data_IF_682227205676
#
_entry.id   IF_682227205676
#
_cell.length_a   1.000
_cell.length_b   1.000
_cell.length_c   1.000
_cell.angle_alpha   90.00
_cell.angle_beta   90.00
_cell.angle_gamma   90.00
#
_symmetry.space_group_name_H-M   'P 1'
#
loop_
_entity.id
_entity.type
_entity.pdbx_description
1 polymer ?
#
# COMPACT_ATOMS: atom_id res chain seq x y z
N UNK A 1 -0.18 32.15 -1.64
CA UNK A 1 0.95 30.79 -1.60
C UNK A 1 -0.32 29.43 -0.77
N UNK A 2 -0.59 28.84 -2.13
CA UNK A 2 -1.89 28.09 -2.40
C UNK A 2 -2.20 26.88 -0.67
N UNK A 3 -2.48 26.99 0.13
CA UNK A 3 -2.70 26.12 1.07
C UNK A 3 -2.85 24.88 1.03
N UNK A 4 -1.43 23.72 0.69
CA UNK A 4 -1.56 22.33 0.34
C UNK A 4 -1.98 21.82 1.34
N UNK A 5 -3.53 21.30 1.46
CA UNK A 5 -3.99 20.25 2.11
C UNK A 5 -3.57 18.54 1.86
N UNK A 6 -3.49 18.07 2.85
CA UNK A 6 -3.19 16.80 3.06
C UNK A 6 -4.28 15.88 2.07
N UNK A 7 -4.10 14.72 1.75
CA UNK A 7 -5.27 13.60 0.69
C UNK A 7 -6.12 13.61 1.33
N UNK A 8 -7.55 13.09 0.81
CA UNK A 8 -8.68 13.00 1.74
C UNK A 8 -8.44 11.35 2.04
N UNK A 9 -8.67 10.89 3.22
CA UNK A 9 -9.05 9.48 3.08
C UNK A 9 -9.21 8.47 2.75
N UNK A 10 -8.56 7.43 2.27
CA UNK A 10 -9.04 6.86 0.77
C UNK A 10 -10.25 5.87 1.03
N UNK A 11 -11.62 6.07 0.49
CA UNK A 11 -12.60 5.70 0.60
C UNK A 11 -12.52 3.81 0.10
N UNK A 12 -11.72 3.17 -0.27
CA UNK A 12 -11.32 1.95 0.00
C UNK A 12 -10.09 1.44 0.99
N UNK A 13 -10.70 -0.05 1.24
CA UNK A 13 -9.65 -1.06 1.71
C UNK A 13 -9.11 -1.66 1.79
N UNK A 14 -9.89 -2.70 0.44
CA UNK A 14 -8.86 -3.51 -0.43
C UNK A 14 -9.75 -3.46 -1.66
N UNK A 15 -8.93 -3.89 -2.46
CA UNK A 15 -9.84 -3.87 -4.12
C UNK A 15 -8.51 -4.62 -4.58
N UNK A 16 -9.05 -6.60 -4.64
CA UNK A 16 -8.39 -7.42 -5.45
C UNK A 16 -8.91 -7.42 -6.82
N UNK A 17 -7.91 -7.32 -7.63
CA UNK A 17 -8.09 -7.26 -9.39
C UNK A 17 -7.59 -8.84 -9.98
N UNK A 18 -8.61 -9.58 -10.75
CA UNK A 18 -8.56 -10.46 -10.88
C UNK A 18 -7.38 -10.43 -12.85
N UNK A 19 -6.74 -11.17 -12.76
CA UNK A 19 -5.67 -11.31 -13.93
C UNK A 19 -6.49 -11.06 -15.33
N UNK A 20 -5.91 -10.15 -15.97
CA UNK A 20 -6.54 -9.96 -17.29
C UNK A 20 -5.78 -10.93 -18.29
N UNK A 21 -6.37 -12.01 -18.72
CA UNK A 21 -5.78 -12.56 -19.73
C UNK A 21 -5.63 -12.49 -20.88
N UNK A 22 -4.05 -12.27 -21.04
CA UNK A 22 -3.14 -11.81 -22.24
C UNK A 22 -3.91 -12.55 -23.39
N UNK A 23 -4.51 -11.55 -24.34
CA UNK A 23 -4.76 -11.84 -25.70
C UNK A 23 -3.25 -11.86 -26.16
N UNK A 24 -2.50 -12.22 -26.01
CA UNK A 24 -1.33 -13.10 -26.71
C UNK A 24 -1.65 -13.60 -28.30
N UNK A 25 -2.46 -12.99 -29.00
CA UNK A 25 -2.74 -13.68 -30.53
C UNK A 25 -1.92 -14.32 -30.73
N UNK A 26 -1.64 -15.32 -30.27
CA UNK A 26 -1.29 -17.21 -31.00
C UNK A 26 -1.96 -16.63 -32.40
N UNK A 27 -1.11 -16.46 -33.16
CA UNK A 27 -1.62 -17.00 -34.28
C UNK A 27 -0.98 -18.05 -34.38
N UNK A 28 -2.04 -18.82 -35.32
CA UNK A 28 -1.60 -20.44 -34.92
C UNK A 28 -0.85 -20.67 -36.02
N UNK A 29 0.18 -21.10 -36.01
CA UNK A 29 1.07 -21.42 -36.66
C UNK A 29 1.09 -22.63 -37.44
N UNK A 30 -0.12 -23.14 -37.12
CA UNK A 30 -0.54 -24.65 -37.64
C UNK A 30 -1.40 -24.67 -38.91
N UNK A 31 -1.63 -23.83 -39.51
CA UNK A 31 -2.41 -23.86 -41.34
C UNK A 31 -1.82 -23.73 -42.20
N UNK A 32 -0.45 -22.49 -41.83
CA UNK A 32 0.25 -23.13 -43.35
C UNK A 32 1.66 -23.91 -43.81
N UNK A 33 1.58 -24.85 -42.68
CA UNK A 33 2.79 -26.05 -42.97
C UNK A 33 1.69 -27.06 -43.85
N UNK A 34 0.96 -27.30 -43.93
CA UNK A 34 -0.03 -28.09 -44.50
C UNK A 34 -0.61 -28.26 -46.09
N UNK A 35 -0.86 -27.12 -45.93
CA UNK A 35 -1.60 -26.29 -47.24
C UNK A 35 0.15 -26.21 -48.61
N UNK A 36 1.32 -26.52 -47.63
CA UNK A 36 2.46 -25.97 -48.69
C UNK A 36 2.78 -27.38 -49.55
N UNK A 37 2.79 -28.40 -48.28
CA UNK A 37 2.57 -30.26 -48.29
C UNK A 37 2.07 -30.35 -49.28
N UNK A 38 0.87 -29.89 -49.66
CA UNK A 38 -0.22 -30.91 -50.70
C UNK A 38 -0.13 -30.22 -52.11
N UNK A 39 0.28 -28.90 -51.76
CA UNK A 39 0.37 -27.85 -53.74
C UNK A 39 1.78 -28.67 -53.92
N UNK A 40 2.87 -28.90 -52.86
CA UNK A 40 4.46 -29.31 -54.54
C UNK A 40 4.24 -30.77 -54.69
N UNK A 41 3.03 -31.60 -53.01
CA UNK A 41 2.89 -33.00 -54.27
C UNK A 41 2.19 -33.19 -55.55
N UNK A 42 1.10 -31.88 -55.82
CA UNK A 42 0.69 -31.73 -57.04
C UNK A 42 1.23 -31.31 -58.33
N UNK A 43 2.29 -30.65 -57.97
CA UNK A 43 3.38 -30.35 -58.95
C UNK A 43 4.42 -30.29 -60.14
N UNK A 44 4.94 -32.31 -59.79
CA UNK A 44 5.87 -32.77 -60.29
C UNK A 44 7.50 -32.12 -60.22
N UNK A 45 7.50 -31.40 -58.87
CA UNK A 45 9.04 -30.65 -58.41
C UNK A 45 9.75 -32.15 -57.57
N UNK A 46 11.13 -31.97 -57.66
CA UNK A 46 11.93 -32.80 -56.75
C UNK A 46 11.27 -32.94 -55.82
N UNK A 47 10.90 -33.99 -54.77
CA UNK A 47 10.19 -33.67 -53.36
C UNK A 47 11.60 -33.45 -52.47
N UNK A 48 12.71 -33.60 -52.60
CA UNK A 48 13.75 -33.35 -51.84
C UNK A 48 14.42 -31.95 -51.15
N UNK A 49 13.76 -30.37 -52.21
CA UNK A 49 13.88 -29.58 -51.39
C UNK A 49 12.47 -29.10 -50.51
N UNK A 50 11.22 -29.95 -50.43
CA UNK A 50 10.43 -29.87 -50.00
C UNK A 50 10.40 -30.19 -48.39
N UNK A 51 11.04 -31.62 -48.52
CA UNK A 51 11.07 -32.21 -47.04
C UNK A 51 12.19 -31.03 -46.16
N UNK A 52 13.44 -30.75 -46.68
CA UNK A 52 14.19 -29.37 -45.96
C UNK A 52 13.06 -28.82 -45.83
N UNK A 53 12.26 -28.19 -46.38
CA UNK A 53 11.56 -26.70 -46.02
C UNK A 53 10.85 -26.78 -44.70
N UNK A 54 9.88 -27.95 -45.01
CA UNK A 54 9.01 -28.50 -43.74
C UNK A 54 9.91 -28.84 -42.49
N UNK A 55 10.97 -29.63 -42.63
CA UNK A 55 11.87 -29.61 -41.36
C UNK A 55 12.25 -28.40 -40.85
N UNK A 56 12.48 -27.88 -41.53
CA UNK A 56 12.98 -26.32 -40.89
C UNK A 56 11.93 -25.69 -40.43
N UNK A 57 11.43 -25.69 -41.11
CA UNK A 57 9.39 -24.76 -40.60
C UNK A 57 9.34 -25.54 -39.27
N UNK A 58 9.15 -26.74 -39.13
CA UNK A 58 8.82 -27.74 -37.98
C UNK A 58 10.26 -26.93 -36.69
N UNK A 59 11.47 -27.20 -37.45
CA UNK A 59 12.13 -26.62 -36.11
C UNK A 59 12.22 -25.01 -35.56
N UNK A 60 12.01 -24.04 -36.72
CA UNK A 60 11.59 -22.50 -35.90
C UNK A 60 10.25 -22.95 -35.24
N UNK A 61 9.10 -23.24 -35.91
CA UNK A 61 7.91 -23.71 -34.80
C UNK A 61 8.06 -24.41 -33.28
N UNK A 62 8.98 -25.17 -33.26
CA UNK A 62 9.23 -25.79 -31.79
C UNK A 62 10.41 -25.01 -31.17
N UNK A 63 11.11 -23.89 -31.95
CA UNK A 63 11.53 -22.87 -31.01
C UNK A 63 10.91 -21.70 -30.72
N UNK A 64 9.79 -21.36 -31.43
CA UNK A 64 8.95 -20.54 -30.83
C UNK A 64 8.15 -20.52 -30.17
N UNK A 65 7.92 -22.29 -29.80
CA UNK A 65 7.26 -22.94 -28.98
C UNK A 65 7.77 -22.95 -27.35
N UNK A 66 8.88 -23.30 -27.52
CA UNK A 66 10.13 -23.21 -25.99
C UNK A 66 10.18 -21.94 -25.55
N UNK A 67 10.26 -20.57 -26.29
CA UNK A 67 9.96 -19.18 -25.23
C UNK A 67 8.72 -18.82 -25.23
N UNK A 68 7.70 -19.73 -24.99
CA UNK A 68 6.63 -19.56 -24.73
C UNK A 68 6.37 -19.54 -23.13
N UNK A 69 7.74 -18.48 -22.36
CA UNK A 69 7.50 -18.67 -20.85
C UNK A 69 6.64 -18.91 -20.54
N UNK A 70 5.82 -19.38 -19.38
CA UNK A 70 4.73 -19.30 -18.57
C UNK A 70 3.98 -18.61 -18.48
N UNK A 71 2.92 -18.12 -18.81
CA UNK A 71 2.03 -17.16 -18.60
C UNK A 71 1.74 -16.43 -16.48
N UNK A 72 2.50 -15.41 -16.29
CA UNK A 72 2.71 -15.38 -15.22
C UNK A 72 1.60 -14.54 -14.45
N UNK A 73 0.69 -15.55 -13.81
CA UNK A 73 -0.56 -15.28 -13.33
C UNK A 73 -0.21 -13.81 -12.17
N UNK A 74 -0.35 -13.06 -12.58
CA UNK A 74 0.17 -11.78 -11.28
C UNK A 74 -0.97 -11.57 -10.81
N UNK A 75 -1.59 -11.21 -9.74
CA UNK A 75 -2.79 -10.85 -8.69
C UNK A 75 -2.30 -9.44 -8.16
N UNK A 76 -2.92 -8.64 -8.66
CA UNK A 76 -3.11 -7.47 -8.13
C UNK A 76 -4.05 -7.32 -7.12
N UNK A 77 -3.66 -6.31 -6.25
CA UNK A 77 -4.73 -5.88 -4.92
C UNK A 77 -4.42 -4.21 -4.66
N UNK A 78 -5.60 -3.67 -4.70
CA UNK A 78 -5.07 -1.90 -4.45
C UNK A 78 -5.63 -1.69 -2.79
N UNK A 79 -4.63 -0.89 -1.92
CA UNK A 79 -4.75 -0.83 -0.45
C UNK A 79 -4.58 0.45 -0.01
N UNK A 80 -4.68 1.01 0.87
CA UNK A 80 -4.48 2.71 1.20
C UNK A 80 -3.16 3.16 1.03
N UNK A 81 -2.33 2.27 1.31
CA UNK A 81 -0.81 2.47 1.44
C UNK A 81 -0.23 2.20 -0.54
N UNK A 82 -0.33 1.87 -0.99
CA UNK A 82 0.05 1.48 -2.19
C UNK A 82 -0.81 -0.08 -2.81
N UNK A 83 -0.05 -0.51 -3.83
CA UNK A 83 -0.75 -1.26 -4.44
C UNK A 83 0.61 -2.51 -4.10
N UNK A 84 -0.45 -3.97 -3.83
CA UNK A 84 0.54 -5.43 -3.73
C UNK A 84 0.40 -5.95 -4.92
N UNK A 85 1.50 -6.76 -5.55
CA UNK A 85 1.43 -6.98 -7.14
C UNK A 85 2.34 -8.69 -6.46
N UNK A 86 1.59 -9.43 -6.44
CA UNK A 86 1.84 -11.05 -6.51
C UNK A 86 2.09 -11.96 -7.67
N UNK A 87 3.09 -12.53 -7.72
CA UNK A 87 3.60 -13.28 -8.59
C UNK A 87 4.19 -14.54 -7.98
N UNK A 88 4.47 -15.41 -8.71
CA UNK A 88 4.71 -17.00 -8.53
C UNK A 88 5.96 -16.70 -8.06
N UNK A 89 6.78 -15.51 -7.96
CA UNK A 89 8.57 -15.72 -7.49
C UNK A 89 8.50 -14.82 -6.55
N UNK A 90 7.82 -13.87 -6.07
CA UNK A 90 8.04 -13.19 -5.15
C UNK A 90 6.81 -11.73 -4.75
N UNK A 91 5.84 -12.01 -3.94
CA UNK A 91 5.20 -10.39 -3.59
C UNK A 91 6.26 -9.19 -4.25
N UNK A 92 5.76 -8.44 -4.66
CA UNK A 92 6.16 -7.02 -5.21
C UNK A 92 4.99 -5.50 -4.42
N UNK A 93 5.92 -4.62 -3.90
CA UNK A 93 5.01 -3.76 -3.21
C UNK A 93 5.17 -2.26 -3.84
N UNK A 94 4.54 -1.98 -4.20
CA UNK A 94 4.13 -0.39 -4.88
C UNK A 94 4.24 0.74 -3.74
N UNK A 95 5.04 1.16 -3.65
CA UNK A 95 4.04 2.50 -2.54
C UNK A 95 3.28 3.86 -3.76
N UNK A 96 2.90 4.86 -3.21
CA UNK A 96 2.12 5.39 -4.19
C UNK A 96 3.22 6.26 -4.82
N UNK A 97 4.17 6.09 -4.06
CA UNK A 97 5.16 7.27 -4.73
C UNK A 97 5.90 6.07 -5.65
N UNK A 98 5.69 5.14 -6.47
CA UNK A 98 6.35 4.77 -6.91
C UNK A 98 5.43 4.44 -8.17
N UNK A 99 4.03 4.65 -8.27
CA UNK A 99 3.08 4.45 -8.93
C UNK A 99 2.53 6.23 -9.63
N UNK A 100 3.10 6.02 -11.06
CA UNK A 100 3.27 7.48 -11.83
C UNK A 100 1.09 7.76 -12.80
N UNK A 101 1.33 6.82 -12.70
CA UNK A 101 -0.40 7.23 -13.07
C UNK A 101 -1.38 5.58 -12.92
N UNK A 102 -2.30 5.87 -12.78
CA UNK A 102 -3.57 4.57 -12.74
C UNK A 102 -4.30 5.23 -13.14
N UNK A 103 -5.24 4.29 -14.30
CA UNK A 103 -6.57 4.14 -14.79
C UNK A 103 -7.15 3.33 -14.62
N UNK A 104 -8.66 3.75 -14.38
CA UNK A 104 -9.81 3.05 -14.10
C UNK A 104 -10.97 2.96 -15.46
N UNK A 105 -11.07 2.10 -15.85
CA UNK A 105 -11.49 1.72 -17.16
C UNK A 105 -12.70 1.41 -17.41
N UNK A 106 -13.83 2.06 -17.12
CA UNK A 106 -15.52 1.11 -16.94
C UNK A 106 -15.46 0.47 -18.54
N UNK A 107 -15.50 -0.98 -18.06
CA UNK A 107 -15.53 -1.89 -19.01
C UNK A 107 -17.37 -2.54 -19.29
N UNK A 108 -17.94 -2.13 -20.17
CA UNK A 108 -19.15 -2.49 -20.29
C UNK A 108 -19.25 -4.08 -20.86
N UNK A 109 -19.74 -4.68 -19.87
CA UNK A 109 -19.91 -6.35 -20.13
C UNK A 109 -20.99 -6.51 -21.28
N UNK A 110 -21.07 -7.32 -22.17
CA UNK A 110 -22.10 -8.18 -23.10
C UNK A 110 -23.50 -7.97 -21.78
N UNK A 111 -24.56 -8.16 -22.06
CA UNK A 111 -25.99 -7.95 -21.28
C UNK A 111 -26.20 -8.83 -20.16
N UNK A 112 -25.29 -10.27 -20.47
CA UNK A 112 -25.21 -11.06 -19.23
C UNK A 112 -24.00 -10.91 -18.00
N UNK A 113 -23.09 -10.21 -18.35
CA UNK A 113 -21.74 -10.23 -17.65
C UNK A 113 -21.19 -9.09 -16.56
N UNK A 114 -22.30 -8.07 -16.42
CA UNK A 114 -22.65 -7.26 -15.04
C UNK A 114 -21.40 -6.15 -15.56
N UNK A 115 -21.49 -4.92 -15.18
CA UNK A 115 -20.46 -4.60 -14.92
C UNK A 115 -19.18 -4.56 -14.32
N UNK A 116 -17.86 -4.43 -15.09
CA UNK A 116 -16.93 -4.57 -14.83
C UNK A 116 -15.71 -3.24 -14.77
N UNK A 117 -14.76 -3.18 -14.34
CA UNK A 117 -13.80 -2.12 -14.80
C UNK A 117 -12.41 -2.45 -14.86
N UNK A 118 -11.94 -2.12 -15.45
CA UNK A 118 -10.34 -2.57 -16.01
C UNK A 118 -9.16 -1.76 -15.04
N UNK A 119 -8.59 -1.82 -14.49
CA UNK A 119 -7.61 -0.91 -14.03
C UNK A 119 -6.24 -1.42 -14.36
N UNK A 120 -5.29 -0.45 -14.59
CA UNK A 120 -4.25 -0.13 -15.03
C UNK A 120 -3.21 0.87 -13.87
N UNK A 121 -2.39 0.14 -13.56
CA UNK A 121 -0.98 0.66 -12.66
C UNK A 121 0.27 1.02 -13.38
N UNK A 122 0.49 1.97 -13.56
CA UNK A 122 1.50 1.89 -14.50
C UNK A 122 3.05 2.89 -13.04
N UNK A 123 3.55 1.99 -13.44
CA UNK A 123 5.16 1.82 -12.59
C UNK A 123 6.20 2.40 -13.49
N UNK A 124 7.21 2.95 -12.86
CA UNK A 124 8.66 3.39 -13.66
C UNK A 124 9.07 2.42 -14.66
N UNK A 125 8.60 1.36 -14.59
CA UNK A 125 9.01 0.43 -16.10
C UNK A 125 8.40 -0.79 -16.61
N UNK A 126 7.15 -0.83 -15.58
CA UNK A 126 6.33 -1.78 -15.70
C UNK A 126 4.80 -1.05 -15.63
N UNK A 127 3.50 -1.73 -16.16
CA UNK A 127 2.45 -1.71 -15.91
C UNK A 127 1.99 -3.07 -15.51
N UNK A 128 0.79 -3.09 -14.75
CA UNK A 128 0.21 -3.80 -14.32
C UNK A 128 -1.25 -3.80 -14.59
N UNK A 129 -1.98 -4.87 -14.76
CA UNK A 129 -3.17 -4.44 -15.43
C UNK A 129 -4.36 -5.77 -14.73
N UNK A 130 -5.16 -5.70 -14.37
CA UNK A 130 -6.22 -6.68 -13.58
C UNK A 130 -7.82 -5.74 -13.76
N UNK A 131 -8.75 -6.83 -13.36
CA UNK A 131 -10.06 -6.56 -13.82
C UNK A 131 -10.53 -6.46 -12.50
N UNK A 132 -11.90 -5.94 -12.53
CA UNK A 132 -12.74 -6.17 -11.65
C UNK A 132 -13.88 -6.48 -11.83
N UNK A 133 -15.00 -6.80 -10.86
CA UNK A 133 -16.29 -7.11 -10.97
C UNK A 133 -17.18 -5.64 -10.33
N UNK A 134 -18.34 -5.50 -11.04
CA UNK A 134 -18.75 -4.06 -10.59
C UNK A 134 -18.47 -2.99 -10.50
N UNK A 135 -18.60 -1.80 -10.04
CA UNK A 135 -18.26 -0.34 -10.12
C UNK A 135 -17.59 -0.38 -8.18
N UNK A 136 -16.42 -0.24 -8.73
CA UNK A 136 -15.13 -0.20 -7.71
C UNK A 136 -15.15 1.53 -7.60
N UNK A 137 -14.61 1.18 -5.75
CA UNK A 137 -14.76 2.83 -5.33
C UNK A 137 -13.28 3.02 -5.69
N UNK A 138 -13.04 3.32 -6.92
CA UNK A 138 -11.36 3.99 -7.26
C UNK A 138 -11.81 4.92 -8.14
N UNK A 139 -12.75 5.73 -8.61
CA UNK A 139 -12.81 5.99 -9.33
C UNK A 139 -12.40 7.74 -8.88
N UNK A 140 -12.10 8.07 -7.51
CA UNK A 140 -11.07 9.21 -7.05
C UNK A 140 -9.74 8.42 -6.72
N UNK A 141 -9.33 7.42 -7.29
CA UNK A 141 -7.95 7.41 -6.65
C UNK A 141 -6.77 8.07 -7.93
N UNK A 142 -7.33 8.45 -8.84
CA UNK A 142 -6.29 8.90 -10.34
C UNK A 142 -6.29 10.32 -9.59
N UNK A 143 -7.31 10.90 -9.09
CA UNK A 143 -7.46 12.46 -8.56
C UNK A 143 -6.72 12.64 -7.01
N UNK A 144 -6.35 11.58 -6.84
CA UNK A 144 -5.20 11.75 -5.50
C UNK A 144 -4.14 11.23 -5.49
N UNK A 145 -3.94 10.52 -6.68
CA UNK A 145 -2.46 9.80 -6.69
C UNK A 145 -1.45 10.72 -6.32
N UNK A 146 -1.53 12.03 -6.65
CA UNK A 146 -0.05 12.90 -6.33
C UNK A 146 -0.24 13.38 -4.83
N UNK A 147 -1.44 13.68 -4.17
CA UNK A 147 -1.55 13.83 -3.03
C UNK A 147 -1.32 12.47 -1.87
N UNK A 148 -1.90 11.22 -2.26
CA UNK A 148 -0.86 10.35 -1.51
C UNK A 148 0.26 9.96 -1.72
N UNK A 149 0.88 9.91 -2.40
CA UNK A 149 2.31 9.76 -3.05
C UNK A 149 3.08 11.05 -2.58
N UNK A 150 2.53 12.27 -2.03
CA UNK A 150 2.94 13.37 -1.37
C UNK A 150 3.30 13.25 0.38
N UNK A 151 2.32 12.41 0.49
CA UNK A 151 1.87 12.32 2.14
C UNK A 151 2.26 11.57 2.62
N UNK A 152 2.55 10.16 1.90
CA UNK A 152 3.73 9.01 1.96
C UNK A 152 5.10 9.11 1.61
N UNK A 153 5.62 10.33 1.03
CA UNK A 153 7.01 10.97 1.25
C UNK A 153 7.08 11.76 2.51
N UNK A 154 6.09 11.95 2.93
CA UNK A 154 6.66 13.28 4.42
C UNK A 154 7.14 12.56 5.48
N UNK A 155 8.41 13.22 5.85
CA UNK A 155 8.95 12.30 7.28
C UNK A 155 7.55 12.59 8.36
N UNK A 156 8.11 11.73 9.19
CA UNK A 156 7.42 11.71 10.28
C UNK A 156 8.38 12.49 11.39
N UNK A 157 7.32 13.55 12.58
CA UNK A 157 7.95 14.55 13.22
C UNK A 157 8.40 13.72 14.71
N UNK A 158 9.42 14.33 15.19
CA UNK A 158 9.76 13.73 16.83
C UNK A 158 9.72 14.77 17.66
N UNK A 159 8.64 15.41 17.35
CA UNK A 159 8.23 15.97 18.41
C UNK A 159 6.39 16.58 17.33
N UNK A 160 5.79 17.03 18.62
CA UNK A 160 4.18 17.85 18.45
C UNK A 160 4.19 18.84 17.59
N UNK A 161 5.29 19.64 17.17
CA UNK A 161 5.42 20.94 16.68
C UNK A 161 5.98 20.34 14.91
N UNK A 162 6.25 19.72 14.88
CA UNK A 162 7.08 19.48 13.83
C UNK A 162 8.70 19.92 13.11
N UNK A 163 9.05 20.15 14.38
CA UNK A 163 10.19 20.97 14.12
C UNK A 163 11.44 19.79 14.63
N UNK A 164 11.56 18.65 14.46
CA UNK A 164 12.88 17.95 14.77
C UNK A 164 12.17 16.87 13.78
N UNK A 165 13.16 16.18 13.12
CA UNK A 165 12.82 15.34 12.23
C UNK A 165 14.20 14.05 12.34
N UNK A 166 14.04 12.76 12.16
CA UNK A 166 14.83 11.87 11.75
C UNK A 166 15.80 12.37 10.91
N UNK A 167 17.12 12.06 10.66
CA UNK A 167 18.24 11.85 9.62
C UNK A 167 17.97 11.52 8.76
N UNK A 168 17.87 9.93 8.79
CA UNK A 168 17.11 9.02 8.27
C UNK A 168 16.37 9.47 7.14
N UNK A 169 16.68 9.20 5.68
CA UNK A 169 16.17 9.55 4.64
C UNK A 169 14.67 8.99 4.80
N UNK A 170 14.63 7.16 5.35
CA UNK A 170 13.47 6.67 5.25
C UNK A 170 12.71 6.79 6.69
N UNK A 171 11.54 6.91 7.04
CA UNK A 171 10.40 6.83 8.29
C UNK A 171 10.72 5.69 8.76
N UNK A 172 11.33 5.91 10.17
CA UNK A 172 11.45 5.25 10.98
C UNK A 172 10.73 5.12 12.25
N UNK A 173 9.74 4.38 12.65
CA UNK A 173 8.95 3.65 14.23
C UNK A 173 9.89 4.09 15.06
N UNK A 174 10.80 3.35 15.13
CA UNK A 174 11.82 3.09 16.60
C UNK A 174 12.29 4.63 17.00
N UNK A 175 12.43 5.63 15.44
CA UNK A 175 12.76 6.59 15.98
C UNK A 175 11.60 7.61 16.78
N UNK A 176 10.38 7.25 16.23
CA UNK A 176 9.27 8.07 16.55
C UNK A 176 8.78 7.36 18.01
N UNK A 177 8.65 6.15 18.77
CA UNK A 177 8.88 5.47 19.78
C UNK A 177 9.89 6.23 20.60
N UNK A 178 11.00 6.29 20.23
CA UNK A 178 12.45 6.20 21.33
C UNK A 178 12.14 7.80 21.47
N UNK A 179 11.77 8.87 20.70
CA UNK A 179 11.86 10.27 20.87
C UNK A 179 10.54 10.28 21.26
N UNK A 180 8.91 9.72 21.66
CA UNK A 180 8.37 9.92 22.66
C UNK A 180 8.31 9.68 24.21
N UNK A 181 9.64 8.48 23.92
CA UNK A 181 9.74 8.16 25.44
C UNK A 181 10.72 8.69 25.98
N UNK A 182 11.36 9.52 25.20
CA UNK A 182 12.30 10.71 26.10
C UNK A 182 11.76 12.19 26.68
N UNK A 183 10.61 12.21 25.37
CA UNK A 183 9.62 13.91 24.92
C UNK A 183 8.88 13.50 26.04
N UNK A 184 8.31 12.42 26.76
CA UNK A 184 7.42 12.11 27.92
C UNK A 184 7.88 12.23 29.20
N UNK A 185 9.61 11.76 29.29
CA UNK A 185 10.03 11.91 30.55
C UNK A 185 10.99 13.36 30.79
N UNK A 186 10.35 14.62 29.78
CA UNK A 186 11.05 15.58 30.06
C UNK A 186 10.03 17.07 30.57
N UNK A 187 10.49 17.81 31.01
CA UNK A 187 9.25 18.76 31.90
C UNK A 187 8.57 19.32 30.46
N UNK A 188 9.04 19.00 29.27
CA UNK A 188 8.49 19.65 28.23
C UNK A 188 7.16 19.21 27.95
N UNK A 189 7.00 17.88 27.91
CA UNK A 189 5.91 17.50 27.93
C UNK A 189 4.52 17.56 29.27
N UNK A 190 5.11 17.67 30.35
CA UNK A 190 4.47 18.31 31.08
C UNK A 190 3.82 19.55 31.19
N UNK A 191 4.38 20.41 30.70
CA UNK A 191 3.88 22.42 30.16
C UNK A 191 3.37 22.13 28.91
N UNK A 192 3.62 21.13 28.20
CA UNK A 192 2.52 21.21 26.67
C UNK A 192 1.27 20.89 26.83
N UNK A 193 1.14 19.26 27.45
CA UNK A 193 0.03 18.89 27.59
C UNK A 193 -0.57 19.03 29.05
N UNK A 194 -0.02 20.06 29.84
CA UNK A 194 -0.64 20.03 31.15
C UNK A 194 -0.62 19.17 31.64
N UNK A 195 -0.15 18.34 32.13
CA UNK A 195 0.30 17.16 33.05
C UNK A 195 0.12 17.45 34.17
N UNK A 196 -0.43 17.25 35.50
CA UNK A 196 0.11 17.51 36.79
C UNK A 196 1.52 16.82 36.81
N UNK A 197 2.22 17.51 38.09
CA UNK A 197 3.42 17.41 38.16
C UNK A 197 3.15 16.66 39.38
N UNK A 198 4.18 15.06 38.53
CA UNK A 198 4.28 13.70 39.42
C UNK A 198 5.67 13.87 40.33
N UNK A 199 5.70 14.27 41.21
CA UNK A 199 6.68 14.27 42.06
C UNK A 199 7.54 12.88 42.35
N UNK A 200 6.63 11.71 42.53
CA UNK A 200 6.93 10.36 42.67
C UNK A 200 7.46 9.46 41.04
N UNK A 201 7.36 10.27 40.23
CA UNK A 201 8.11 9.56 38.63
C UNK A 201 7.03 8.85 38.39
N UNK A 202 5.84 8.68 38.90
CA UNK A 202 4.90 7.78 38.33
C UNK A 202 4.02 8.79 37.55
N UNK A 203 4.05 7.69 36.17
CA UNK A 203 3.13 7.81 34.92
C UNK A 203 1.65 8.00 34.96
N UNK A 204 0.73 9.17 34.47
CA UNK A 204 -0.45 9.64 35.10
C UNK A 204 -0.65 8.31 33.95
N UNK A 205 -2.17 7.75 35.00
CA UNK A 205 -2.96 7.22 34.19
C UNK A 205 -4.17 7.51 33.46
N UNK A 206 -4.16 8.69 33.09
CA UNK A 206 -5.22 9.17 32.22
C UNK A 206 -4.74 10.49 31.69
N UNK A 207 -4.93 10.94 30.38
CA UNK A 207 -4.66 11.68 29.81
C UNK A 207 -5.23 13.17 30.47
N UNK A 208 -5.32 14.11 30.44
CA UNK A 208 -6.02 15.42 30.85
C UNK A 208 -6.77 15.66 30.00
N UNK A 209 -7.97 16.67 29.78
CA UNK A 209 -8.62 16.58 28.64
C UNK A 209 -8.28 17.43 27.96
N UNK A 210 -7.21 18.92 28.61
CA UNK A 210 -6.66 19.79 27.31
C UNK A 210 -5.55 18.65 26.47
N UNK A 211 -4.96 17.38 26.67
CA UNK A 211 -4.30 16.94 26.26
C UNK A 211 -4.67 16.34 25.32
N UNK A 212 -5.87 15.28 25.87
CA UNK A 212 -7.14 14.55 24.80
C UNK A 212 -7.55 15.94 23.14
N UNK A 213 -7.81 17.24 23.80
CA UNK A 213 -8.22 18.22 22.84
C UNK A 213 -6.90 18.48 21.93
N UNK A 214 -5.69 18.94 22.40
CA UNK A 214 -4.21 19.10 21.86
C UNK A 214 -4.58 17.56 20.61
N UNK A 215 -4.19 16.59 21.03
CA UNK A 215 -4.03 15.29 20.76
C UNK A 215 -4.60 15.33 19.43
N UNK A 216 -5.85 15.20 19.17
CA UNK A 216 -7.15 15.05 18.61
C UNK A 216 -7.11 16.24 17.64
N UNK A 217 -6.95 17.75 17.70
CA UNK A 217 -6.47 18.69 17.37
C UNK A 217 -5.55 18.03 16.23
N UNK A 218 -4.47 17.47 16.26
CA UNK A 218 -3.22 17.17 15.90
C UNK A 218 -3.34 15.87 14.83
N UNK A 219 -4.25 14.97 15.30
CA UNK A 219 -4.51 13.84 14.46
C UNK A 219 -5.78 13.85 13.63
N UNK A 220 -6.70 15.02 13.68
CA UNK A 220 -7.14 14.93 12.81
C UNK A 220 -6.81 16.39 11.96
N UNK A 221 -5.86 16.96 12.21
CA UNK A 221 -5.09 17.88 11.18
C UNK A 221 -5.06 17.40 10.12
N UNK A 222 -5.51 18.56 8.89
CA UNK A 222 -5.27 17.82 7.48
C UNK A 222 -4.44 19.07 6.61
N UNK A 223 -3.52 20.22 7.75
CA UNK A 223 -2.59 21.00 6.96
C UNK A 223 -1.13 20.20 7.05
N UNK A 224 -0.88 20.16 5.91
CA UNK A 224 0.83 19.82 5.43
C UNK A 224 1.57 20.13 6.24
N UNK A 225 2.19 19.36 6.66
CA UNK A 225 3.68 20.24 7.35
C UNK A 225 4.88 19.72 6.62
N UNK A 226 5.71 19.86 6.77
CA UNK A 226 7.44 19.69 6.38
C UNK A 226 7.46 18.23 6.73
N UNK A 227 6.98 17.58 8.13
CA UNK A 227 6.75 16.57 8.69
C UNK A 227 5.65 16.25 9.50
N UNK A 228 5.37 14.52 9.46
CA UNK A 228 4.47 14.10 10.16
C UNK A 228 4.40 14.07 11.58
N UNK A 229 3.53 15.51 12.14
CA UNK A 229 3.61 14.54 13.47
C UNK A 229 2.40 13.79 14.16
N UNK A 230 1.22 13.53 12.67
CA UNK A 230 0.18 12.33 13.50
C UNK A 230 1.00 10.98 14.30
N UNK A 231 1.83 10.33 13.53
CA UNK A 231 3.06 9.19 14.61
C UNK A 231 3.39 9.75 15.76
N UNK A 232 4.03 10.61 15.81
CA UNK A 232 3.89 11.37 17.25
C UNK A 232 2.73 11.44 18.13
N UNK A 233 1.61 12.04 17.84
CA UNK A 233 0.49 12.60 18.70
C UNK A 233 -0.21 11.06 19.19
N UNK A 234 -0.12 9.78 18.12
CA UNK A 234 -0.87 8.73 18.29
C UNK A 234 0.02 8.06 19.37
N UNK A 235 1.31 7.62 19.45
CA UNK A 235 1.91 6.92 20.55
C UNK A 235 1.74 8.05 21.75
N UNK A 236 2.25 8.99 21.80
CA UNK A 236 1.63 9.60 22.68
C UNK A 236 -0.09 9.49 23.47
N UNK A 237 -0.77 9.98 22.63
CA UNK A 237 -2.19 9.05 23.38
C UNK A 237 -2.28 7.66 23.46
N UNK A 238 -1.50 7.04 23.28
CA UNK A 238 -1.60 5.53 23.59
C UNK A 238 -0.74 5.58 24.69
N UNK A 239 0.26 5.84 25.11
CA UNK A 239 0.92 6.06 26.26
C UNK A 239 0.52 6.89 27.05
N UNK A 240 -0.15 7.55 27.01
CA UNK A 240 -1.19 8.49 28.36
C UNK A 240 -2.78 7.98 28.55
N UNK A 241 -2.54 6.58 27.98
CA UNK A 241 -4.27 5.74 28.04
C UNK A 241 -5.14 7.11 27.53
N UNK A 242 -5.08 7.72 26.98
CA UNK A 242 -6.70 8.55 26.42
C UNK A 242 -7.74 7.71 25.38
N UNK A 243 -8.31 6.93 25.95
CA UNK A 243 -9.24 6.04 25.05
C UNK A 243 -9.91 6.53 24.39
N UNK A 244 -10.72 7.81 24.79
CA UNK A 244 -11.28 8.92 24.20
C UNK A 244 -10.63 9.08 22.62
N UNK A 245 -9.69 9.03 22.71
CA UNK A 245 -8.80 9.05 20.77
C UNK A 245 -8.73 7.69 20.06
N UNK A 246 -9.38 6.43 20.32
CA UNK A 246 -9.69 5.69 19.70
C UNK A 246 -10.33 5.64 18.42
N UNK A 247 -11.32 6.46 18.50
CA UNK A 247 -12.20 6.36 17.15
C UNK A 247 -11.00 6.86 16.19
N UNK A 248 -10.18 8.57 16.41
CA UNK A 248 -9.66 9.33 15.81
C UNK A 248 -8.44 8.44 15.13
N UNK A 249 -8.52 7.61 16.30
CA UNK A 249 -6.61 6.54 15.65
C UNK A 249 -7.30 5.39 14.74
N UNK A 250 -8.42 4.93 14.49
CA UNK A 250 -9.21 3.79 13.61
C UNK A 250 -8.96 4.56 12.46
N UNK A 251 -9.72 6.09 12.28
CA UNK A 251 -9.89 6.49 11.38
C UNK A 251 -7.99 6.79 10.66
N UNK A 252 -7.29 7.04 11.84
CA UNK A 252 -5.59 7.20 10.98
C UNK A 252 -5.07 6.24 10.23
N UNK A 253 -5.45 5.02 10.61
CA UNK A 253 -5.32 3.86 10.33
C UNK A 253 -5.17 3.53 8.94
N UNK A 254 -6.60 4.39 8.27
CA UNK A 254 -6.51 4.46 6.49
C UNK A 254 -5.84 5.25 6.13
N UNK A 255 -4.72 6.23 6.59
CA UNK A 255 -3.66 6.89 5.97
C UNK A 255 -2.84 6.79 5.04
N UNK A 256 -2.31 6.89 3.71
CA UNK A 256 -1.66 6.75 2.81
C UNK A 256 -0.33 6.49 3.13
N UNK A 257 0.33 7.13 4.64
CA UNK A 257 1.38 7.15 4.89
C UNK A 257 1.65 6.00 5.69
N UNK A 258 1.86 4.49 5.60
CA UNK A 258 2.44 3.27 5.90
C UNK A 258 2.81 3.15 7.68
N UNK A 259 3.81 4.23 7.83
CA UNK A 259 3.90 4.13 9.15
C UNK A 259 2.92 5.10 10.01
N UNK A 260 2.49 5.99 9.69
CA UNK A 260 1.67 6.85 10.12
C UNK A 260 0.03 5.91 10.36
N UNK A 261 -0.15 4.71 9.20
CA UNK A 261 -1.45 3.83 9.59
C UNK A 261 -1.00 2.70 10.79
N UNK A 262 0.23 2.56 10.60
CA UNK A 262 1.00 0.91 11.31
C UNK A 262 1.24 2.04 12.71
N UNK A 263 1.62 2.35 13.26
CA UNK A 263 1.48 3.28 14.51
C UNK A 263 -0.11 3.72 14.94
N UNK A 264 -0.67 4.25 14.18
CA UNK A 264 -2.08 4.35 14.70
C UNK A 264 -2.79 3.06 14.67
N UNK A 265 -2.65 1.98 13.74
CA UNK A 265 -3.44 0.45 14.21
C UNK A 265 -3.21 0.02 16.13
N UNK A 266 -1.94 0.37 15.49
CA UNK A 266 -1.35 -0.03 17.51
C UNK A 266 -1.29 0.88 18.70
N UNK A 267 -1.60 1.94 17.78
CA UNK A 267 -1.48 2.99 19.23
C UNK A 267 -3.36 2.85 19.82
N UNK A 268 -4.94 2.35 18.72
CA UNK A 268 -5.77 2.14 18.67
C UNK A 268 -5.72 1.04 19.53
N UNK A 269 -5.58 -0.18 19.18
CA UNK A 269 -5.23 -1.45 19.94
C UNK A 269 -4.72 -0.91 21.05
N UNK A 270 -4.09 -0.95 21.43
CA UNK A 270 -3.09 -0.38 22.90
C UNK A 270 -4.34 0.17 24.26
N UNK A 271 -5.14 1.43 23.17
CA UNK A 271 -6.38 1.93 23.39
C UNK A 271 -8.02 0.94 23.84
N UNK A 272 -7.69 -0.49 23.57
CA UNK A 272 -9.22 -1.01 23.30
C UNK A 272 -9.61 -0.93 21.93
N UNK A 273 -9.42 -0.50 21.10
CA UNK A 273 -10.14 -0.25 19.61
C UNK A 273 -10.45 -2.26 19.06
N UNK A 274 -11.74 -2.14 19.15
CA UNK A 274 -11.37 -3.59 18.56
C UNK A 274 -10.82 -3.97 17.43
N UNK A 275 -9.94 -5.08 16.82
CA UNK A 275 -9.57 -5.13 15.91
C UNK A 275 -10.26 -5.56 14.19
N UNK A 276 -11.34 -5.71 14.63
CA UNK A 276 -11.95 -5.41 13.63
C UNK A 276 -12.36 -4.38 12.86
N UNK A 277 -11.79 -3.13 13.62
CA UNK A 277 -12.09 -1.88 13.22
C UNK A 277 -10.40 -1.31 13.07
N UNK A 278 -9.92 -1.30 13.88
CA UNK A 278 -8.58 -0.88 13.64
C UNK A 278 -7.79 -1.70 12.79
N UNK A 279 -7.89 -2.96 12.16
CA UNK A 279 -7.62 -3.82 11.95
C UNK A 279 -5.92 -4.26 12.28
N UNK A 280 -5.75 -5.33 11.43
CA UNK A 280 -4.24 -5.97 11.81
C UNK A 280 -3.18 -5.06 11.40
N UNK A 281 -1.75 -4.97 12.23
CA UNK A 281 -0.32 -4.58 11.50
C UNK A 281 0.04 -5.51 10.54
N UNK A 282 -0.46 -6.50 10.18
CA UNK A 282 -0.20 -7.32 9.20
C UNK A 282 -0.43 -6.63 7.70
N UNK A 283 -1.58 -5.99 7.92
CA UNK A 283 -2.31 -5.42 6.54
C UNK A 283 -1.14 -4.32 5.80
N UNK A 284 -0.78 -3.92 6.76
CA UNK A 284 0.50 -2.94 6.56
C UNK A 284 1.59 -3.34 6.44
N UNK A 285 2.27 -4.12 6.97
CA UNK A 285 2.71 -5.25 7.01
C UNK A 285 4.24 -4.55 5.22
N UNK A 286 3.65 -5.54 4.53
CA UNK A 286 4.05 -5.38 3.24
C UNK A 286 4.94 -3.97 3.22
N UNK A 287 4.85 -2.87 3.60
CA UNK A 287 4.87 -1.42 3.36
C UNK A 287 5.95 -0.75 4.66
N UNK A 288 6.25 -1.79 5.47
CA UNK A 288 6.56 -1.21 6.62
C UNK A 288 8.46 -2.50 6.64
N UNK A 289 9.45 -1.45 6.93
CA UNK A 289 10.64 -2.07 7.11
C UNK A 289 10.13 -3.72 8.40
N UNK A 290 11.26 -4.66 8.26
CA UNK A 290 10.67 -5.30 9.05
C UNK A 290 11.23 -5.51 10.30
N UNK A 291 12.11 -4.89 10.50
CA UNK A 291 12.68 -3.89 11.85
C UNK A 291 11.59 -3.18 12.72
N UNK A 292 10.30 -1.72 11.93
CA UNK A 292 9.65 -1.32 12.29
C UNK A 292 8.44 -1.96 12.18
N UNK A 293 8.11 -2.97 11.84
CA UNK A 293 6.85 -4.39 11.99
C UNK A 293 7.51 -4.78 13.42
N UNK A 294 8.36 -5.52 13.74
CA UNK A 294 8.69 -6.10 14.94
C UNK A 294 8.84 -5.33 16.18
N UNK A 295 9.26 -3.55 16.15
CA UNK A 295 9.35 -2.96 16.77
C UNK A 295 7.78 -2.47 17.41
N UNK A 296 6.88 -2.48 16.30
CA UNK A 296 5.68 -1.93 16.86
C UNK A 296 4.75 -3.03 17.44
N UNK A 297 5.08 -4.28 17.34
CA UNK A 297 4.61 -5.34 17.92
C UNK A 297 5.30 -5.63 19.07
N UNK A 298 6.39 -5.39 19.42
CA UNK A 298 7.12 -5.21 20.85
C UNK A 298 6.28 -4.04 21.69
N UNK A 299 6.19 -2.98 21.14
CA UNK A 299 5.62 -1.98 21.91
C UNK A 299 4.05 -1.95 22.14
N UNK A 300 3.12 -2.39 21.63
CA UNK A 300 1.68 -2.84 21.84
C UNK A 300 2.08 -4.47 23.08
N UNK A 301 2.78 -5.07 22.87
CA UNK A 301 3.07 -6.18 23.82
C UNK A 301 3.28 -6.03 25.05
N UNK A 302 4.27 -4.99 25.39
CA UNK A 302 4.35 -4.61 26.48
C UNK A 302 3.34 -3.73 27.30
N UNK A 303 2.09 -3.58 26.57
CA UNK A 303 1.33 -2.55 27.59
C UNK A 303 0.15 -3.73 27.95
N UNK A 304 0.12 -4.88 27.48
CA UNK A 304 -0.76 -6.00 28.08
C UNK A 304 -0.22 -6.96 28.90
N UNK A 305 1.21 -6.44 29.04
CA UNK A 305 1.82 -7.01 30.44
C UNK A 305 1.68 -6.11 31.37
N UNK A 306 1.10 -5.07 31.61
CA UNK A 306 0.75 -4.11 32.39
C UNK A 306 -0.54 -3.72 33.14
N UNK A 307 -1.24 -4.65 32.29
CA UNK A 307 -2.83 -4.54 32.65
C UNK A 307 -3.56 -5.94 33.41
#
# INVERSE_FOLDING_TARGET
MDEVFRAPVPDFRYVGLLPVPSRRVRVPATAFGLGAAVAVATSGVDARPALVAGLAAAVVSALTLRDAAPERRQTIAIVPWGVLVTDDAAPRVLRWAAVRRLEVEPTRARASDGASSRVRVFARHEVFEGTISGTCGLDGLPRHLDAYAREQCTPCALDLDGRATSESLAPSCEAVLSAVAAWLRSGDAATRLRLPASYRGGRPTSAPPSAVELLRGILRGRRQSTSDVRPFAAVVAAELGATSLAPDLVALAQSPHPVVAGVARQAASRLGAPRSRAGLLDEVAPFLFSDDHARLERWTAAACSRS
#
